data_IF_369740760438
#
_entry.id   IF_369740760438
#
_cell.length_a   1.000
_cell.length_b   1.000
_cell.length_c   1.000
_cell.angle_alpha   90.00
_cell.angle_beta   90.00
_cell.angle_gamma   90.00
#
_symmetry.space_group_name_H-M   'P 1'
#
loop_
_entity.id
_entity.type
_entity.pdbx_description
1 polymer ?
#
# COMPACT_ATOMS: atom_id res chain seq x y z
N UNK A 1 -15.00 -39.32 6.24
CA UNK A 1 -13.90 -38.32 5.75
C UNK A 1 -13.49 -37.60 6.97
N UNK A 2 -12.47 -38.30 7.81
CA UNK A 2 -12.02 -37.60 8.85
C UNK A 2 -10.69 -36.59 8.16
N UNK A 3 -10.97 -35.08 8.28
CA UNK A 3 -9.52 -34.18 8.39
C UNK A 3 -8.88 -34.66 8.88
N UNK A 4 -7.03 -34.81 8.63
CA UNK A 4 -6.37 -34.75 9.30
C UNK A 4 -6.26 -33.35 10.26
N UNK A 5 -6.15 -33.33 11.54
CA UNK A 5 -5.67 -32.57 12.13
C UNK A 5 -4.90 -31.37 12.08
N UNK A 6 -3.66 -31.83 11.22
CA UNK A 6 -2.58 -31.04 10.61
C UNK A 6 -3.04 -30.16 9.22
N UNK A 7 -3.84 -30.60 8.59
CA UNK A 7 -5.21 -30.30 7.41
C UNK A 7 -6.15 -29.47 7.85
N UNK A 8 -6.78 -29.25 8.91
CA UNK A 8 -7.76 -28.91 9.42
C UNK A 8 -6.98 -27.15 10.07
N UNK A 9 -5.58 -27.14 10.77
CA UNK A 9 -5.02 -26.37 11.11
C UNK A 9 -4.34 -25.28 9.57
N UNK A 10 -4.15 -26.48 9.26
CA UNK A 10 -3.40 -25.59 7.16
C UNK A 10 -4.76 -24.64 6.90
N UNK A 11 -6.18 -25.36 7.23
CA UNK A 11 -7.13 -24.02 6.14
C UNK A 11 -7.34 -23.27 7.01
N UNK A 12 -7.47 -23.46 8.45
CA UNK A 12 -7.91 -22.10 9.45
C UNK A 12 -6.81 -20.87 9.29
N UNK A 13 -5.28 -21.54 9.40
CA UNK A 13 -4.43 -20.48 9.20
C UNK A 13 -4.71 -19.36 7.48
N UNK A 14 -5.15 -20.17 6.82
CA UNK A 14 -5.64 -19.85 5.24
C UNK A 14 -6.68 -19.30 5.36
N UNK A 15 -7.56 -19.50 5.59
CA UNK A 15 -9.22 -18.89 5.85
C UNK A 15 -8.88 -17.39 6.68
N UNK A 16 -8.05 -17.27 8.24
CA UNK A 16 -7.52 -16.37 8.55
C UNK A 16 -6.62 -15.03 7.76
N UNK A 17 -5.66 -15.63 6.97
CA UNK A 17 -5.08 -14.62 6.02
C UNK A 17 -5.99 -13.79 4.91
N UNK A 18 -6.72 -14.98 4.15
CA UNK A 18 -8.10 -14.33 2.95
C UNK A 18 -8.74 -13.23 4.08
N UNK A 19 -9.22 -13.45 4.99
CA UNK A 19 -10.27 -12.69 5.77
C UNK A 19 -9.51 -11.59 6.09
N UNK A 20 -7.81 -11.56 6.56
CA UNK A 20 -7.09 -10.38 6.73
C UNK A 20 -7.17 -9.40 5.29
N UNK A 21 -6.75 -9.91 4.07
CA UNK A 21 -6.51 -9.65 2.92
C UNK A 21 -7.85 -8.86 2.65
N UNK A 22 -9.33 -9.41 2.60
CA UNK A 22 -10.22 -8.48 2.73
C UNK A 22 -10.65 -7.73 3.13
N UNK A 23 -10.26 -7.64 4.66
CA UNK A 23 -10.31 -6.08 5.46
C UNK A 23 -8.93 -5.33 4.74
N UNK A 24 -8.15 -5.59 4.54
CA UNK A 24 -7.35 -4.65 3.91
C UNK A 24 -7.90 -4.02 2.48
N UNK A 25 -8.50 -4.46 1.94
CA UNK A 25 -9.19 -4.37 0.41
C UNK A 25 -10.21 -3.06 0.70
N UNK A 26 -11.23 -3.81 1.92
CA UNK A 26 -12.24 -2.90 2.09
C UNK A 26 -11.15 -1.20 2.94
N UNK A 27 -10.66 -1.64 3.94
CA UNK A 27 -9.90 -0.35 4.29
C UNK A 27 -9.39 0.09 3.26
N UNK A 28 -8.48 -0.12 2.41
CA UNK A 28 -7.83 0.55 1.16
C UNK A 28 -9.12 1.00 0.37
N UNK A 29 -10.12 0.65 -0.12
CA UNK A 29 -10.93 1.25 -1.06
C UNK A 29 -12.05 2.45 -0.28
N UNK A 30 -12.19 2.19 1.08
CA UNK A 30 -12.85 3.54 2.20
C UNK A 30 -12.26 4.38 1.86
N UNK A 31 -10.64 4.31 2.42
CA UNK A 31 -10.08 5.51 2.78
C UNK A 31 -9.41 6.44 1.31
N UNK A 32 -9.40 5.49 0.03
CA UNK A 32 -9.15 5.92 -1.40
C UNK A 32 -10.83 6.65 -1.53
N UNK A 33 -12.02 6.49 -1.14
CA UNK A 33 -13.05 6.96 -1.64
C UNK A 33 -13.35 8.54 -0.83
N UNK A 34 -13.21 8.23 0.85
CA UNK A 34 -12.88 9.25 1.65
C UNK A 34 -11.62 10.52 1.11
N UNK A 35 -10.79 9.94 0.33
CA UNK A 35 -9.33 10.74 0.02
C UNK A 35 -10.23 11.57 -1.31
N UNK A 36 -11.00 11.10 -2.29
CA UNK A 36 -11.43 11.85 -2.63
C UNK A 36 -12.59 12.80 -2.93
N UNK A 37 -13.35 12.60 -1.74
CA UNK A 37 -14.32 13.87 -1.18
C UNK A 37 -13.40 14.97 -0.63
N UNK A 38 -12.03 14.75 -0.12
CA UNK A 38 -11.32 15.50 -0.02
C UNK A 38 -10.48 16.63 -0.80
N UNK A 39 -10.37 15.61 -1.70
CA UNK A 39 -9.67 15.85 -3.00
C UNK A 39 -10.51 17.23 -3.50
N UNK A 40 -11.43 16.41 -4.26
CA UNK A 40 -12.41 17.65 -4.67
C UNK A 40 -12.81 18.58 -4.18
N UNK A 41 -12.53 19.30 -2.72
CA UNK A 41 -12.74 20.48 -1.28
C UNK A 41 -11.48 21.15 -1.94
N UNK A 42 -10.06 20.20 -2.36
CA UNK A 42 -8.79 20.40 -1.91
C UNK A 42 -8.26 21.39 -3.04
N UNK A 43 -8.73 20.62 -4.19
CA UNK A 43 -7.97 20.91 -5.61
C UNK A 43 -8.44 21.91 -6.52
N UNK A 44 -8.99 22.95 -5.91
CA UNK A 44 -9.62 23.77 -6.43
C UNK A 44 -8.47 25.37 -6.27
N UNK A 45 -8.57 25.89 -6.92
CA UNK A 45 -7.46 27.09 -6.77
C UNK A 45 -5.86 27.46 -7.75
N UNK A 46 -4.94 28.24 -7.10
CA UNK A 46 -4.08 28.28 -7.58
C UNK A 46 -2.95 27.44 -7.22
N UNK A 47 -2.19 26.61 -7.83
CA UNK A 47 -1.36 25.44 -7.88
C UNK A 47 -2.02 24.33 -7.93
N UNK A 48 -2.94 24.32 -8.64
CA UNK A 48 -4.04 23.05 -9.07
C UNK A 48 -3.40 21.97 -9.68
N UNK A 49 -2.47 21.81 -10.35
CA UNK A 49 -1.38 20.97 -11.14
C UNK A 49 -0.71 20.30 -9.95
N UNK A 50 -0.17 20.92 -9.09
CA UNK A 50 0.58 20.38 -8.55
C UNK A 50 -0.37 19.50 -6.89
N UNK A 51 -0.61 20.40 -6.56
CA UNK A 51 -1.99 19.49 -6.04
C UNK A 51 -2.61 18.86 -6.02
N UNK A 52 -3.32 18.75 -7.22
CA UNK A 52 -3.79 17.16 -8.36
C UNK A 52 -2.67 15.75 -7.93
N UNK A 53 -1.61 16.52 -8.49
CA UNK A 53 -0.39 15.31 -8.88
C UNK A 53 -0.12 15.00 -6.79
N UNK A 54 -0.14 15.57 -6.41
CA UNK A 54 0.26 15.15 -4.78
C UNK A 54 -1.35 14.04 -3.99
N UNK A 55 -2.18 14.66 -4.94
CA UNK A 55 -3.81 14.15 -4.72
C UNK A 55 -3.16 12.89 -5.39
N UNK A 56 -3.32 12.43 -6.39
CA UNK A 56 -3.08 10.98 -7.09
C UNK A 56 -2.14 10.20 -6.47
N UNK A 57 -0.68 10.92 -6.36
CA UNK A 57 0.15 10.25 -5.22
C UNK A 57 -0.13 9.43 -4.31
N UNK A 58 -1.22 9.88 -3.06
CA UNK A 58 -1.70 9.75 -2.29
C UNK A 58 -2.66 8.66 -2.59
N UNK A 59 -3.62 8.61 -3.22
CA UNK A 59 -3.86 8.10 -3.83
C UNK A 59 -3.87 6.92 -4.19
N UNK A 60 -2.46 6.49 -5.11
CA UNK A 60 -2.08 5.05 -5.07
C UNK A 60 -1.21 4.41 -3.80
N UNK A 61 -1.40 5.25 -2.66
CA UNK A 61 -1.06 4.54 -1.27
C UNK A 61 -2.02 3.46 -0.70
N UNK A 62 -3.27 3.68 -1.33
CA UNK A 62 -4.51 3.35 -1.08
C UNK A 62 -4.96 2.60 -2.18
N UNK A 63 -4.99 2.70 -3.32
CA UNK A 63 -4.97 1.97 -4.51
C UNK A 63 -4.31 0.91 -4.45
N UNK A 64 -3.27 0.97 -4.81
CA UNK A 64 -2.38 -0.32 -5.06
C UNK A 64 -2.43 -1.41 -3.70
N UNK A 65 -2.25 -1.22 -2.36
CA UNK A 65 -2.63 -2.22 -1.63
C UNK A 65 -3.89 -2.76 -1.33
N UNK A 66 -4.51 -2.35 -1.74
CA UNK A 66 -6.07 -2.44 -2.05
C UNK A 66 -6.37 -3.49 -3.32
N UNK A 67 -5.62 -3.29 -4.18
CA UNK A 67 -5.64 -3.95 -5.38
C UNK A 67 -4.80 -5.19 -5.30
N UNK A 68 -3.67 -5.55 -4.84
CA UNK A 68 -3.11 -6.20 -4.24
C UNK A 68 -3.87 -7.38 -3.73
N UNK A 69 -4.31 -6.94 -2.32
CA UNK A 69 -4.63 -7.41 -1.57
C UNK A 69 -6.36 -7.91 -2.01
N UNK A 70 -6.98 -7.47 -3.04
CA UNK A 70 -8.13 -8.03 -3.64
C UNK A 70 -7.83 -9.63 -4.34
N UNK A 71 -6.75 -8.93 -5.65
CA UNK A 71 -6.36 -10.38 -5.72
C UNK A 71 -5.80 -11.44 -4.99
N UNK A 72 -5.07 -10.92 -3.99
CA UNK A 72 -4.82 -12.15 -2.95
C UNK A 72 -5.64 -12.82 -2.52
N UNK A 73 -7.05 -12.33 -2.34
CA UNK A 73 -8.09 -12.51 -1.70
C UNK A 73 -8.58 -13.61 -2.72
N UNK A 74 -8.62 -13.83 -3.79
CA UNK A 74 -9.73 -14.29 -5.15
C UNK A 74 -9.36 -15.76 -5.22
N UNK A 75 -8.02 -16.10 -4.83
CA UNK A 75 -7.06 -17.38 -5.06
C UNK A 75 -6.09 -17.88 -4.64
N UNK A 76 -6.45 -18.74 -3.65
CA UNK A 76 -5.08 -18.98 -2.95
C UNK A 76 -4.38 -19.88 -3.23
N UNK A 77 -4.70 -20.67 -4.54
CA UNK A 77 -3.77 -21.78 -4.93
C UNK A 77 -3.02 -21.33 -6.07
N UNK A 78 -3.18 -20.33 -6.50
CA UNK A 78 -2.59 -20.18 -7.79
C UNK A 78 -1.32 -19.10 -7.30
N UNK A 79 -0.30 -19.59 -6.67
CA UNK A 79 0.89 -19.10 -6.11
C UNK A 79 1.42 -17.93 -7.27
N UNK A 80 1.20 -18.04 -8.72
CA UNK A 80 2.03 -16.79 -9.83
C UNK A 80 0.85 -15.82 -9.97
N UNK A 81 -0.23 -16.10 -9.30
CA UNK A 81 -1.14 -14.77 -9.35
C UNK A 81 -0.80 -13.85 -8.49
N UNK A 82 -0.69 -14.06 -7.30
CA UNK A 82 -0.37 -13.27 -6.28
C UNK A 82 1.29 -12.42 -7.09
N UNK A 83 2.14 -13.55 -6.84
CA UNK A 83 3.42 -12.52 -7.26
C UNK A 83 3.32 -11.65 -8.21
N UNK A 84 3.07 -11.91 -9.33
CA UNK A 84 2.44 -10.90 -10.17
C UNK A 84 1.67 -9.69 -9.86
N UNK A 85 0.48 -9.57 -9.17
CA UNK A 85 -0.39 -8.35 -8.59
C UNK A 85 0.91 -7.72 -7.87
N UNK A 86 1.62 -8.19 -6.12
CA UNK A 86 1.86 -7.60 -5.59
C UNK A 86 3.52 -6.93 -6.16
N UNK A 87 4.32 -7.76 -7.44
CA UNK A 87 5.66 -7.22 -8.31
C UNK A 87 4.99 -6.05 -9.02
N UNK A 88 3.59 -6.24 -9.85
CA UNK A 88 3.18 -5.20 -10.71
C UNK A 88 3.06 -3.66 -9.96
N UNK A 89 2.03 -4.20 -8.55
CA UNK A 89 1.98 -3.12 -7.68
C UNK A 89 2.82 -1.82 -7.30
N UNK A 90 4.13 -2.86 -6.66
CA UNK A 90 5.51 -2.78 -6.26
C UNK A 90 6.04 -1.60 -7.49
N UNK A 91 5.96 -2.28 -8.49
CA UNK A 91 6.99 -1.38 -9.67
C UNK A 91 6.49 -0.18 -9.73
N UNK A 92 4.91 -0.16 -10.20
CA UNK A 92 4.04 1.15 -10.12
C UNK A 92 4.06 2.42 -8.79
N UNK A 93 4.12 1.50 -7.46
CA UNK A 93 4.42 2.18 -6.10
C UNK A 93 6.28 3.44 -5.93
N UNK A 94 6.49 2.16 -6.36
CA UNK A 94 8.55 2.54 -6.84
C UNK A 94 8.72 3.73 -7.76
N UNK A 95 7.58 3.66 -8.98
CA UNK A 95 8.14 4.55 -10.21
C UNK A 95 7.24 5.94 -9.31
N UNK A 96 5.81 5.65 -9.32
CA UNK A 96 5.30 7.07 -8.45
C UNK A 96 6.12 7.94 -7.76
N UNK A 97 6.39 6.83 -6.31
CA UNK A 97 6.92 7.61 -5.53
C UNK A 97 8.56 8.54 -5.86
N UNK A 98 8.78 7.68 -6.85
CA UNK A 98 10.56 8.20 -7.22
C UNK A 98 10.24 9.71 -8.18
N UNK A 99 8.95 9.17 -8.87
CA UNK A 99 8.68 10.31 -9.78
C UNK A 99 8.37 11.79 -9.04
N UNK A 100 7.73 11.92 -8.30
CA UNK A 100 7.05 12.77 -6.91
C UNK A 100 8.69 13.31 -6.33
N UNK A 101 9.48 12.25 -6.05
CA UNK A 101 10.85 12.99 -5.37
C UNK A 101 11.23 13.74 -6.75
N UNK A 102 11.50 13.73 -7.73
CA UNK A 102 12.40 14.17 -8.60
C UNK A 102 11.77 15.30 -9.32
N UNK A 103 10.37 15.63 -9.42
CA UNK A 103 9.69 16.78 -9.97
C UNK A 103 9.06 17.55 -8.96
N UNK A 104 8.71 17.63 -7.95
CA UNK A 104 8.02 18.59 -7.09
C UNK A 104 8.98 19.51 -6.37
N UNK A 105 8.74 20.60 -6.38
CA UNK A 105 9.64 21.43 -5.88
C UNK A 105 9.75 21.85 -4.10
N UNK A 106 9.68 22.75 -3.74
CA UNK A 106 9.75 23.01 -2.00
C UNK A 106 9.09 21.95 -1.58
N UNK A 107 10.01 20.98 -0.32
CA UNK A 107 9.35 19.83 0.28
C UNK A 107 9.92 20.16 1.77
N UNK A 108 8.30 19.91 2.80
CA UNK A 108 8.87 19.17 4.07
C UNK A 108 9.74 17.81 4.56
N UNK A 109 10.76 17.89 5.07
CA UNK A 109 11.89 16.55 5.11
C UNK A 109 10.67 15.67 5.96
N UNK A 110 9.97 15.67 6.61
CA UNK A 110 9.02 14.46 6.57
C UNK A 110 8.13 13.96 5.61
N UNK A 111 7.76 14.84 3.93
CA UNK A 111 7.12 14.62 3.48
C UNK A 111 8.13 13.58 2.37
N UNK A 112 9.36 14.01 2.35
CA UNK A 112 10.67 13.24 1.97
C UNK A 112 10.74 11.51 2.64
N UNK A 113 10.73 11.47 3.97
CA UNK A 113 11.04 10.98 4.73
C UNK A 113 9.48 9.68 4.66
N UNK A 114 8.39 10.19 4.89
CA UNK A 114 7.23 9.47 4.41
C UNK A 114 7.17 8.23 2.79
N UNK A 115 8.17 9.52 1.69
CA UNK A 115 7.71 8.98 0.31
C UNK A 115 9.40 8.04 0.21
N UNK A 116 10.66 7.98 1.08
CA UNK A 116 11.52 7.15 1.07
C UNK A 116 10.73 5.83 1.87
N UNK A 117 10.09 6.04 2.66
CA UNK A 117 9.49 5.11 3.37
C UNK A 117 8.79 4.44 2.31
N UNK A 118 8.23 4.64 1.92
CA UNK A 118 6.93 4.03 0.54
C UNK A 118 7.88 3.31 -0.33
N UNK A 119 9.07 4.15 -0.71
CA UNK A 119 9.70 3.27 -1.82
C UNK A 119 10.55 1.65 -1.17
N UNK A 120 10.64 1.71 -0.11
CA UNK A 120 11.43 1.15 1.03
C UNK A 120 10.51 -0.13 1.07
N UNK A 121 9.27 -0.28 1.64
CA UNK A 121 7.80 -1.01 1.91
C UNK A 121 7.57 -1.49 0.09
N UNK A 122 7.53 -1.02 -1.12
CA UNK A 122 7.70 -1.46 -2.21
C UNK A 122 8.87 -2.30 -3.03
N UNK A 123 9.99 -2.02 -2.44
CA UNK A 123 10.84 -2.81 -3.31
C UNK A 123 11.08 -3.73 -2.06
N UNK A 124 10.77 -4.02 -0.79
CA UNK A 124 10.43 -5.21 0.09
C UNK A 124 9.54 -5.86 -0.26
N UNK A 125 7.98 -5.56 -0.92
CA UNK A 125 7.39 -6.13 -1.73
C UNK A 125 7.81 -7.20 -2.60
N UNK A 126 8.20 -6.03 -3.21
CA UNK A 126 8.78 -6.75 -4.64
C UNK A 126 9.60 -7.91 -4.85
N UNK A 127 10.71 -7.56 -3.37
CA UNK A 127 11.69 -8.69 -3.53
C UNK A 127 11.04 -9.81 -2.83
N UNK A 128 10.17 -9.56 -1.88
CA UNK A 128 8.99 -11.34 -1.48
C UNK A 128 8.32 -12.00 -2.49
N UNK A 129 7.93 -10.79 -3.35
CA UNK A 129 7.06 -11.26 -4.58
C UNK A 129 7.71 -12.52 -5.36
N UNK A 130 8.78 -12.02 -5.57
CA UNK A 130 10.10 -12.12 -6.65
C UNK A 130 10.80 -13.63 -6.04
N UNK A 131 11.16 -13.65 -4.31
CA UNK A 131 11.78 -14.68 -3.89
C UNK A 131 10.81 -14.78 -2.42
N UNK A 132 10.03 -15.51 -2.25
CA UNK A 132 9.42 -15.91 -1.61
C UNK A 132 10.25 -16.53 -0.23
N UNK A 133 11.28 -16.97 -0.46
CA UNK A 133 12.18 -17.64 0.17
C UNK A 133 12.67 -16.58 1.45
N UNK A 134 13.16 -15.27 0.89
CA UNK A 134 13.69 -14.18 1.82
C UNK A 134 12.81 -13.83 2.90
N UNK A 135 11.47 -14.47 3.24
CA UNK A 135 10.82 -14.85 4.17
C UNK A 135 11.45 -15.73 5.07
N UNK A 136 12.14 -16.57 4.29
CA UNK A 136 12.26 -18.16 5.63
C UNK A 136 13.69 -17.72 5.73
N UNK A 137 14.41 -16.79 5.16
CA UNK A 137 15.92 -16.74 5.58
C UNK A 137 16.20 -16.06 6.10
N UNK A 138 15.22 -15.08 6.39
CA UNK A 138 15.18 -14.17 7.53
C UNK A 138 14.93 -14.46 8.61
N UNK A 139 14.45 -15.78 8.91
CA UNK A 139 14.08 -15.91 10.52
C UNK A 139 13.08 -15.81 10.77
N UNK A 140 11.91 -14.82 10.06
CA UNK A 140 11.54 -14.32 10.88
C UNK A 140 9.67 -15.00 11.12
N UNK A 141 9.89 -16.50 11.22
CA UNK A 141 8.95 -17.58 11.66
C UNK A 141 7.38 -16.85 10.79
N UNK A 142 7.46 -16.08 9.87
CA UNK A 142 6.50 -15.75 9.22
C UNK A 142 6.61 -16.79 7.57
N UNK A 143 5.21 -16.56 7.25
CA UNK A 143 5.02 -17.06 5.89
C UNK A 143 5.02 -16.16 4.91
N UNK A 144 5.39 -15.90 3.54
CA UNK A 144 5.67 -14.95 2.38
C UNK A 144 4.57 -14.27 2.63
N UNK A 145 3.03 -14.45 2.52
CA UNK A 145 1.88 -14.00 2.42
C UNK A 145 1.58 -13.20 4.09
N UNK A 146 1.96 -13.38 4.93
CA UNK A 146 1.86 -12.48 6.30
C UNK A 146 2.88 -11.62 6.09
N UNK A 147 3.93 -11.89 5.82
CA UNK A 147 5.07 -10.69 5.50
C UNK A 147 4.44 -9.33 4.84
N UNK A 148 4.04 -9.58 3.48
CA UNK A 148 3.30 -9.32 2.75
C UNK A 148 2.01 -8.53 2.78
N UNK A 149 1.21 -9.20 3.87
CA UNK A 149 -0.16 -8.64 5.06
C UNK A 149 0.73 -7.47 5.31
N UNK A 150 1.81 -7.73 6.32
CA UNK A 150 2.51 -6.98 6.97
C UNK A 150 2.65 -4.86 6.21
N UNK A 151 3.65 -5.54 5.12
CA UNK A 151 3.74 -4.27 4.61
C UNK A 151 2.72 -3.79 3.57
N UNK A 152 1.63 -4.23 3.54
CA UNK A 152 0.48 -3.89 2.55
C UNK A 152 -0.13 -2.75 3.89
N UNK A 153 -0.21 -2.93 5.18
CA UNK A 153 -0.55 -2.50 6.65
C UNK A 153 -0.09 -0.82 7.04
N UNK A 154 1.38 -1.48 6.66
CA UNK A 154 2.39 -0.44 6.76
C UNK A 154 2.32 0.56 5.59
N UNK A 155 2.42 0.17 4.20
CA UNK A 155 1.94 1.20 2.74
C UNK A 155 0.99 2.12 3.17
N UNK A 156 -0.34 1.52 3.83
CA UNK A 156 -1.40 2.23 3.92
C UNK A 156 -1.57 3.27 5.20
N UNK A 157 -0.33 3.10 6.24
CA UNK A 157 -0.32 3.65 7.44
C UNK A 157 0.56 4.91 6.92
N UNK A 158 1.39 4.94 5.97
CA UNK A 158 2.30 5.81 4.45
C UNK A 158 1.17 6.66 3.85
N UNK A 159 0.59 6.39 3.58
CA UNK A 159 -0.59 7.16 2.84
C UNK A 159 -1.22 7.67 3.37
N UNK A 160 -1.86 7.48 4.44
CA UNK A 160 -2.99 7.96 5.93
C UNK A 160 -1.85 9.03 6.13
N UNK A 161 -0.80 9.02 6.45
CA UNK A 161 0.09 10.18 7.07
C UNK A 161 0.18 11.09 5.64
N UNK A 162 0.99 11.23 4.76
CA UNK A 162 0.77 11.68 3.43
C UNK A 162 -0.31 12.43 2.88
N UNK A 163 -1.65 11.70 3.16
CA UNK A 163 -2.97 12.30 3.10
C UNK A 163 -2.84 13.56 4.46
N UNK A 164 -2.38 13.01 5.90
CA UNK A 164 -2.56 14.44 6.23
C UNK A 164 -1.74 15.35 6.22
N UNK A 165 -0.62 14.79 5.91
CA UNK A 165 0.54 16.06 6.16
C UNK A 165 -0.08 17.35 4.91
N UNK A 166 -0.20 16.48 3.59
CA UNK A 166 -0.96 17.38 2.16
C UNK A 166 -2.17 18.59 2.74
N UNK A 167 -2.91 18.11 3.78
CA UNK A 167 -4.21 18.67 3.88
C UNK A 167 -3.52 19.92 4.99
N UNK A 168 -2.24 19.56 6.31
CA UNK A 168 -2.40 20.30 6.49
C UNK A 168 -1.20 21.91 6.71
N UNK A 169 -0.78 21.47 5.36
CA UNK A 169 0.54 22.44 4.55
C UNK A 169 -0.18 22.97 3.80
N UNK A 170 -1.48 22.90 2.98
CA UNK A 170 -2.52 23.64 2.51
C UNK A 170 -3.35 24.71 3.67
N UNK A 171 -3.46 24.44 4.75
CA UNK A 171 -4.14 25.23 5.53
C UNK A 171 -3.07 26.50 6.05
N UNK A 172 -2.26 26.43 6.16
CA UNK A 172 -0.88 27.32 6.55
C UNK A 172 -0.81 28.43 5.33
N UNK A 173 -0.77 27.31 4.22
CA UNK A 173 -0.78 28.61 2.72
C UNK A 173 -1.91 29.60 2.45
N UNK A 174 -3.05 28.96 3.48
CA UNK A 174 -4.28 29.67 3.18
C UNK A 174 -4.20 30.77 3.83
N UNK A 175 -3.82 31.04 5.27
CA UNK A 175 -4.07 32.10 6.39
C UNK A 175 -3.11 32.82 6.24
N UNK A 176 -2.18 32.83 5.24
CA UNK A 176 -0.59 33.80 5.17
C UNK A 176 -1.16 34.72 3.98
#
# INVERSE_FOLDING_TARGET
MTLHPSDALAAASAADIASYYRAVTSASLTLLGLWWVVVQRYALGEGARDKRRHAYGVALFFLLPGLASLVASLNSEVSALWRVAFGLCAVFGVAEAATYLTTSGTRTATAIALRVAGIVLYVLMAAVAARPELATDLHLGLAPREVEAILLALLLLVGANLAWLGMTESGEAAGA
#
